data_IF_947933596764
#
_entry.id   IF_947933596764
#
_cell.length_a   1.000
_cell.length_b   1.000
_cell.length_c   1.000
_cell.angle_alpha   90.00
_cell.angle_beta   90.00
_cell.angle_gamma   90.00
#
_symmetry.space_group_name_H-M   'P 1'
#
loop_
_entity.id
_entity.type
_entity.pdbx_description
1 polymer ?
#
# COMPACT_ATOMS: atom_id res chain seq x y z
N UNK A 1 -25.93 -2.41 11.08
CA UNK A 1 -25.84 -2.71 9.79
C UNK A 1 -24.09 -2.50 9.83
N UNK A 2 -23.88 -4.29 9.63
CA UNK A 2 -22.30 -4.18 9.60
C UNK A 2 -21.57 -4.01 8.43
N UNK A 3 -20.97 -2.91 8.73
CA UNK A 3 -20.13 -2.39 7.25
C UNK A 3 -19.20 -3.63 6.79
N UNK A 4 -19.38 -3.94 5.76
CA UNK A 4 -18.36 -5.26 5.27
C UNK A 4 -16.90 -4.70 5.46
N UNK A 5 -16.14 -5.35 6.33
CA UNK A 5 -14.68 -4.23 6.48
C UNK A 5 -14.03 -4.40 5.01
N UNK A 6 -13.95 -5.32 4.74
CA UNK A 6 -13.47 -5.78 3.08
C UNK A 6 -14.20 -4.82 1.98
N UNK A 7 -14.97 -4.37 2.00
CA UNK A 7 -16.28 -3.50 0.95
C UNK A 7 -15.40 -1.80 1.22
N UNK A 8 -15.24 -1.47 2.52
CA UNK A 8 -14.41 -0.91 3.27
C UNK A 8 -12.69 -0.46 3.49
N UNK A 9 -11.88 -1.63 2.83
CA UNK A 9 -10.86 -1.99 2.43
C UNK A 9 -10.48 -1.69 0.80
N UNK A 10 -10.94 -2.46 0.27
CA UNK A 10 -11.44 -2.59 -1.26
C UNK A 10 -11.87 -0.83 -1.67
N UNK A 11 -12.80 -0.64 -0.99
CA UNK A 11 -13.26 0.93 -1.89
C UNK A 11 -11.87 2.29 -1.25
N UNK A 12 -11.60 1.83 0.21
CA UNK A 12 -10.56 2.61 0.66
C UNK A 12 -9.00 2.82 -0.14
N UNK A 13 -8.82 0.99 -0.71
CA UNK A 13 -7.97 1.09 -1.71
C UNK A 13 -8.20 1.33 -3.09
N UNK A 14 -9.07 0.99 -3.60
CA UNK A 14 -9.66 2.00 -4.93
C UNK A 14 -9.66 3.37 -4.86
N UNK A 15 -10.79 4.20 -3.78
CA UNK A 15 -10.54 5.48 -4.02
C UNK A 15 -8.95 6.09 -3.55
N UNK A 16 -8.30 5.42 -2.60
CA UNK A 16 -6.84 5.32 -2.65
C UNK A 16 -6.04 5.93 -3.73
N UNK A 17 -5.94 4.21 -4.28
CA UNK A 17 -5.52 4.12 -5.59
C UNK A 17 -6.11 5.78 -6.68
N UNK A 18 -7.01 5.92 -6.38
CA UNK A 18 -7.58 7.52 -7.12
C UNK A 18 -7.21 8.58 -6.96
N UNK A 19 -6.78 8.90 -5.79
CA UNK A 19 -6.27 9.96 -4.55
C UNK A 19 -5.12 9.76 -5.01
N UNK A 20 -4.18 8.56 -5.18
CA UNK A 20 -2.16 9.03 -5.25
C UNK A 20 -2.39 8.79 -6.55
N UNK A 21 -2.19 9.33 -7.65
CA UNK A 21 -1.57 9.48 -8.76
C UNK A 21 -0.72 9.86 -9.62
N UNK A 22 0.90 9.38 -10.26
CA UNK A 22 1.86 9.69 -10.57
C UNK A 22 2.93 10.44 -9.77
N UNK A 23 4.84 9.89 -10.56
CA UNK A 23 5.18 9.08 -11.57
C UNK A 23 6.49 9.01 -12.10
N UNK A 24 7.44 8.01 -12.25
CA UNK A 24 9.49 7.56 -12.16
C UNK A 24 9.76 8.32 -11.59
N UNK A 25 11.73 7.85 -11.67
CA UNK A 25 12.26 6.47 -12.28
C UNK A 25 13.48 6.25 -11.18
N UNK A 26 14.01 4.96 -11.16
CA UNK A 26 14.06 3.61 -11.92
C UNK A 26 15.14 2.82 -11.18
N UNK A 27 16.28 2.41 -10.93
CA UNK A 27 16.98 1.12 -12.60
C UNK A 27 16.59 -0.15 -11.84
N UNK A 28 16.30 -0.84 -13.12
CA UNK A 28 15.95 -1.92 -13.32
C UNK A 28 16.61 -3.23 -12.45
N UNK A 29 15.77 -4.17 -11.87
CA UNK A 29 16.25 -5.85 -11.47
C UNK A 29 15.35 -6.79 -11.95
N UNK A 30 16.56 -8.12 -12.86
CA UNK A 30 15.42 -8.73 -13.49
C UNK A 30 14.27 -9.74 -12.24
N UNK A 31 14.70 -9.40 -10.99
CA UNK A 31 13.80 -10.51 -10.12
C UNK A 31 13.04 -9.38 -9.03
N UNK A 32 11.52 -8.80 -9.02
CA UNK A 32 10.67 -8.80 -8.07
C UNK A 32 10.47 -9.52 -7.22
N UNK A 33 9.90 -9.62 -5.84
CA UNK A 33 9.71 -10.68 -5.04
C UNK A 33 7.96 -10.63 -5.29
N UNK A 34 7.92 -11.95 -5.92
CA UNK A 34 6.11 -12.45 -6.39
C UNK A 34 5.99 -13.83 -5.96
N UNK A 35 5.55 -14.02 -4.73
CA UNK A 35 5.77 -15.37 -4.42
C UNK A 35 4.04 -16.29 -4.30
N UNK A 36 3.28 -15.36 -4.65
CA UNK A 36 1.93 -15.88 -5.08
C UNK A 36 1.62 -16.02 -6.65
N UNK A 37 1.16 -17.12 -6.79
CA UNK A 37 0.10 -17.25 -8.22
C UNK A 37 -0.77 -16.74 -8.42
N UNK A 38 -1.91 -16.85 -8.04
CA UNK A 38 -3.00 -16.17 -8.17
C UNK A 38 -3.30 -15.51 -7.16
N UNK A 39 -2.80 -14.40 -7.61
CA UNK A 39 -3.63 -12.91 -6.63
C UNK A 39 -4.75 -12.49 -7.10
N UNK A 40 -5.55 -11.80 -6.21
CA UNK A 40 -6.89 -11.28 -6.96
C UNK A 40 -6.06 -9.11 -6.50
N UNK A 41 -5.43 -9.28 -5.93
CA UNK A 41 -4.31 -7.27 -6.10
C UNK A 41 -3.02 -8.26 -5.81
N UNK A 42 -2.68 -7.41 -6.91
CA UNK A 42 -0.93 -7.13 -6.59
C UNK A 42 -0.67 -5.96 -6.60
N UNK A 43 -0.08 -4.92 -5.97
CA UNK A 43 0.50 -4.00 -5.51
C UNK A 43 1.90 -3.91 -5.26
N UNK A 44 2.48 -2.21 -5.52
CA UNK A 44 4.09 -2.00 -5.61
C UNK A 44 4.00 -0.70 -5.60
N UNK A 45 4.85 -0.25 -4.51
CA UNK A 45 5.17 1.08 -4.29
C UNK A 45 7.00 1.33 -4.47
N UNK A 46 7.36 1.80 -4.48
CA UNK A 46 8.99 2.11 -4.12
C UNK A 46 8.88 3.55 -3.54
N UNK A 47 9.51 3.80 -2.72
CA UNK A 47 9.77 4.93 -1.82
C UNK A 47 10.67 5.78 -1.64
N UNK A 48 12.08 5.03 -2.72
CA UNK A 48 13.08 6.25 -3.00
C UNK A 48 12.73 7.31 -3.26
N UNK A 49 12.08 7.20 -4.33
CA UNK A 49 11.51 8.07 -5.13
C UNK A 49 11.13 9.12 -5.02
N UNK A 50 10.38 9.34 -3.30
CA UNK A 50 10.33 10.33 -2.88
C UNK A 50 11.35 11.43 -2.19
N UNK A 51 12.64 11.17 -2.62
CA UNK A 51 13.96 11.71 -1.93
C UNK A 51 13.91 11.64 -0.11
N UNK A 52 12.89 10.98 0.52
CA UNK A 52 13.01 10.94 1.71
C UNK A 52 14.50 10.11 1.95
N UNK A 53 15.23 9.15 1.20
CA UNK A 53 16.81 8.64 1.47
C UNK A 53 17.68 9.49 1.12
N UNK A 54 17.43 10.50 0.35
CA UNK A 54 18.63 11.69 0.11
C UNK A 54 19.19 12.07 1.34
N UNK A 55 20.10 12.95 0.82
CA UNK A 55 20.69 13.56 1.95
C UNK A 55 20.95 15.68 2.02
N UNK A 56 21.24 15.97 3.06
CA UNK A 56 20.40 17.61 3.11
C UNK A 56 19.23 17.67 3.33
N UNK A 57 19.01 18.40 2.29
CA UNK A 57 17.63 19.58 1.96
C UNK A 57 16.58 18.67 1.49
N UNK A 58 17.19 17.76 0.46
CA UNK A 58 16.35 17.43 -0.12
C UNK A 58 15.53 16.42 0.51
N UNK A 59 16.09 15.78 1.32
CA UNK A 59 15.54 14.36 2.58
C UNK A 59 14.53 15.44 3.53
N UNK A 60 15.40 16.42 4.10
CA UNK A 60 14.39 17.34 5.25
C UNK A 60 13.36 17.81 4.76
N UNK A 61 12.81 18.22 3.36
CA UNK A 61 11.94 18.78 2.46
C UNK A 61 10.76 17.78 2.48
N UNK A 62 11.27 16.49 1.85
CA UNK A 62 10.47 14.78 1.78
C UNK A 62 10.06 14.40 2.75
N UNK A 63 10.82 14.60 4.14
CA UNK A 63 10.15 14.13 5.58
C UNK A 63 8.99 15.43 5.98
N UNK A 64 9.48 16.25 5.98
CA UNK A 64 8.35 17.25 5.76
C UNK A 64 6.98 17.46 5.41
N UNK A 65 6.77 17.22 4.26
CA UNK A 65 6.28 16.44 3.03
C UNK A 65 5.33 15.81 3.25
N UNK A 66 5.72 14.51 3.61
CA UNK A 66 5.35 13.32 4.04
C UNK A 66 4.47 13.79 5.42
N UNK A 67 5.26 14.09 6.03
CA UNK A 67 4.66 14.08 7.73
C UNK A 67 3.29 15.29 7.02
N UNK A 68 3.46 16.62 6.20
CA UNK A 68 1.98 17.47 5.95
C UNK A 68 1.08 16.72 5.08
N UNK A 69 1.21 15.58 4.16
CA UNK A 69 0.56 14.81 4.02
C UNK A 69 -0.20 13.44 4.68
N UNK A 70 0.07 13.24 5.71
CA UNK A 70 -0.31 12.48 6.87
C UNK A 70 -1.25 13.55 7.45
N UNK A 71 -0.88 14.28 7.54
CA UNK A 71 -2.32 15.53 8.60
C UNK A 71 -3.19 15.73 7.81
N UNK A 72 -2.85 16.53 6.57
CA UNK A 72 -4.00 16.49 5.72
C UNK A 72 -4.93 15.01 5.38
N UNK A 73 -4.72 14.01 5.27
CA UNK A 73 -5.82 12.90 5.42
C UNK A 73 -6.29 12.29 6.63
N UNK A 74 -5.33 12.83 7.69
CA UNK A 74 -5.93 13.25 8.68
C UNK A 74 -7.43 14.27 9.31
N UNK A 75 -7.15 15.66 8.46
CA UNK A 75 -8.37 16.56 8.27
C UNK A 75 -9.23 16.10 7.67
N UNK A 76 -8.65 15.61 6.12
CA UNK A 76 -9.48 15.33 5.23
C UNK A 76 -10.52 14.20 5.52
N UNK A 77 -10.08 13.18 6.86
CA UNK A 77 -10.93 11.96 7.05
C UNK A 77 -12.45 12.27 8.93
N UNK A 78 -12.23 14.00 8.33
CA UNK A 78 -13.15 15.13 9.70
C UNK A 78 -12.59 14.97 10.81
N UNK A 79 -11.06 14.79 11.03
CA UNK A 79 -10.34 15.20 12.08
C UNK A 79 -10.20 16.57 12.44
N UNK A 80 -10.23 16.63 13.85
CA UNK A 80 -10.39 18.30 14.34
C UNK A 80 -8.76 18.86 14.62
N UNK A 81 -8.13 19.84 14.81
CA UNK A 81 -6.96 20.80 14.94
C UNK A 81 -6.42 20.35 16.03
N UNK A 82 -6.91 19.87 17.09
CA UNK A 82 -5.89 18.78 17.86
C UNK A 82 -5.62 17.38 17.80
N UNK A 83 -6.73 17.10 17.37
CA UNK A 83 -6.27 15.56 16.56
C UNK A 83 -5.15 15.89 15.71
N UNK A 84 -5.34 16.72 14.35
CA UNK A 84 -4.21 16.11 13.48
C UNK A 84 -3.03 16.63 13.99
N UNK A 85 -2.54 17.60 14.65
CA UNK A 85 -1.48 18.11 15.29
C UNK A 85 -0.77 16.91 16.18
N UNK A 86 -1.43 16.42 16.87
CA UNK A 86 -1.12 14.95 17.32
C UNK A 86 -0.75 13.45 16.75
N UNK A 87 -1.43 13.69 15.58
CA UNK A 87 -1.35 12.38 14.33
C UNK A 87 0.00 13.54 13.80
N UNK A 88 -0.07 14.81 13.35
CA UNK A 88 1.35 14.90 12.71
C UNK A 88 2.81 14.58 13.85
N UNK A 89 2.77 15.06 14.85
CA UNK A 89 3.80 14.41 16.00
C UNK A 89 4.01 13.37 15.64
N UNK A 90 2.74 12.05 15.89
CA UNK A 90 3.41 10.66 16.16
C UNK A 90 4.09 10.23 14.54
N UNK A 91 3.54 11.23 13.61
CA UNK A 91 4.30 10.73 11.91
C UNK A 91 5.37 11.43 12.09
N UNK A 92 5.88 12.58 12.86
CA UNK A 92 7.19 13.12 12.83
C UNK A 92 8.29 11.55 13.42
N UNK A 93 7.47 11.37 14.67
CA UNK A 93 8.46 10.75 15.55
C UNK A 93 8.45 9.15 14.71
N UNK A 94 7.53 8.94 14.25
CA UNK A 94 7.63 6.77 13.04
C UNK A 94 8.53 7.21 12.45
N UNK A 95 8.93 8.73 11.58
CA UNK A 95 9.60 8.82 10.81
C UNK A 95 11.28 8.81 10.94
N UNK A 96 11.00 9.55 12.04
CA UNK A 96 12.31 10.17 12.31
C UNK A 96 13.47 8.65 13.52
N UNK A 97 11.95 8.59 14.27
CA UNK A 97 12.84 7.81 15.53
C UNK A 97 12.58 6.30 14.90
N UNK A 98 12.53 5.86 13.73
CA UNK A 98 12.05 4.36 13.87
C UNK A 98 12.30 4.08 12.13
N UNK A 99 12.05 4.70 11.11
CA UNK A 99 12.24 4.83 9.52
C UNK A 99 13.33 5.73 9.13
N UNK A 100 13.56 6.42 9.85
CA UNK A 100 15.30 7.38 9.53
C UNK A 100 16.09 7.07 10.56
N UNK A 101 16.45 6.67 11.39
CA UNK A 101 17.27 6.14 12.97
C UNK A 101 17.98 5.21 12.40
N UNK A 102 17.91 4.47 11.26
CA UNK A 102 18.70 3.20 11.17
C UNK A 102 18.34 1.96 11.80
N UNK A 103 16.90 1.91 12.23
CA UNK A 103 16.44 0.61 12.68
C UNK A 103 15.94 -0.17 11.60
N UNK A 104 15.17 0.35 10.92
CA UNK A 104 14.97 0.26 9.41
C UNK A 104 14.81 0.93 8.32
N UNK A 105 14.87 0.90 6.93
CA UNK A 105 15.02 1.39 5.99
C UNK A 105 14.53 0.72 4.84
N UNK A 106 12.86 1.48 4.76
CA UNK A 106 12.07 0.63 3.54
C UNK A 106 11.90 1.30 2.41
N UNK A 107 12.63 0.86 1.59
CA UNK A 107 12.89 1.41 0.41
C UNK A 107 11.41 0.62 -1.03
N UNK A 108 11.03 -0.40 -0.57
CA UNK A 108 10.22 -0.21 -1.92
C UNK A 108 8.72 -1.54 -0.67
N UNK A 109 7.88 -1.32 -1.23
CA UNK A 109 6.64 -2.29 -0.39
C UNK A 109 6.14 -3.04 -1.54
N UNK A 110 6.11 -4.39 -2.04
CA UNK A 110 5.06 -5.36 -2.68
C UNK A 110 4.15 -5.70 -1.70
N UNK A 111 2.93 -5.99 -2.23
CA UNK A 111 1.38 -6.54 -1.57
C UNK A 111 0.78 -7.61 -2.64
N UNK A 112 0.81 -8.57 -2.00
CA UNK A 112 -0.42 -9.59 -3.04
C UNK A 112 -1.17 -10.47 -2.01
N UNK A 113 -2.31 -10.51 -2.36
CA UNK A 113 -3.53 -10.34 -1.36
C UNK A 113 -4.33 -11.42 -2.51
N UNK A 114 -4.74 -12.89 -2.50
CA UNK A 114 -5.23 -13.72 -3.00
C UNK A 114 -6.94 -13.35 -2.17
N UNK A 115 -6.43 -14.24 -0.77
CA UNK A 115 -7.86 -14.44 0.40
C UNK A 115 -6.87 -13.98 1.89
N UNK A 116 -8.16 -13.81 2.69
CA UNK A 116 -7.21 -13.60 4.20
C UNK A 116 -6.27 -14.53 4.72
N UNK A 117 -6.66 -16.16 4.07
CA UNK A 117 -5.19 -16.54 4.42
C UNK A 117 -4.30 -17.12 3.40
N UNK A 118 -4.27 -16.27 2.25
CA UNK A 118 -3.38 -16.25 1.27
C UNK A 118 -3.18 -14.72 0.34
N UNK A 119 -2.05 -13.93 1.46
CA UNK A 119 -1.42 -12.85 1.21
C UNK A 119 0.26 -12.98 1.64
N UNK A 120 0.81 -11.93 0.73
CA UNK A 120 2.18 -11.90 1.38
C UNK A 120 2.36 -10.50 1.20
N UNK A 121 2.93 -9.29 2.24
CA UNK A 121 3.36 -8.54 2.19
C UNK A 121 5.19 -8.50 2.43
N UNK A 122 5.80 -7.85 1.85
CA UNK A 122 7.49 -7.93 1.43
C UNK A 122 7.62 -6.43 1.28
N UNK A 123 8.78 -6.14 2.16
CA UNK A 123 9.57 -5.15 2.32
C UNK A 123 10.52 -4.89 1.86
N UNK A 124 11.34 -4.63 0.75
CA UNK A 124 12.56 -4.48 0.89
C UNK A 124 13.39 -2.77 0.76
N UNK A 125 14.57 -3.85 1.65
CA UNK A 125 15.14 -1.89 2.33
C UNK A 125 16.30 -2.25 2.92
N UNK A 126 17.16 -2.01 4.32
CA UNK A 126 17.80 -2.12 4.85
C UNK A 126 17.76 -2.53 6.69
N UNK A 127 17.78 -3.93 7.05
CA UNK A 127 16.66 -3.99 8.17
C UNK A 127 18.16 -3.94 9.25
N UNK A 128 18.28 -3.36 10.34
CA UNK A 128 18.87 -3.39 11.13
C UNK A 128 18.55 -4.91 12.21
N UNK A 129 19.06 -6.22 12.06
CA UNK A 129 18.30 -7.49 12.13
C UNK A 129 17.67 -7.33 13.77
N UNK A 130 18.95 -7.45 14.97
CA UNK A 130 19.20 -7.29 16.09
C UNK A 130 18.37 -6.22 16.92
N UNK A 131 18.33 -4.88 15.96
CA UNK A 131 17.18 -3.90 16.69
C UNK A 131 15.78 -4.06 16.73
N UNK A 132 15.14 -4.87 15.34
CA UNK A 132 14.13 -5.20 15.15
C UNK A 132 14.03 -6.59 16.21
N UNK A 133 14.56 -7.24 16.39
CA UNK A 133 14.55 -8.40 17.92
C UNK A 133 14.14 -7.85 19.00
N UNK A 134 14.33 -6.80 19.43
CA UNK A 134 14.73 -5.94 20.50
C UNK A 134 13.25 -5.60 20.72
N UNK A 135 12.65 -4.91 19.38
CA UNK A 135 11.12 -4.24 19.33
C UNK A 135 10.34 -5.68 19.84
N UNK A 136 10.46 -6.75 18.97
CA UNK A 136 9.65 -7.59 18.90
C UNK A 136 9.70 -8.73 20.51
N UNK A 137 10.44 -8.76 20.85
CA UNK A 137 10.88 -9.29 22.21
C UNK A 137 11.48 -10.93 22.01
N UNK A 138 12.61 -11.52 22.68
CA UNK A 138 13.19 -12.12 22.43
C UNK A 138 12.74 -13.75 22.51
N UNK A 139 11.35 -13.52 23.03
CA UNK A 139 10.70 -14.61 23.26
C UNK A 139 10.10 -15.20 22.13
N UNK A 140 9.83 -14.10 21.58
CA UNK A 140 8.72 -14.68 20.65
C UNK A 140 9.35 -15.02 19.11
N UNK A 141 10.58 -15.02 19.10
CA UNK A 141 11.71 -14.95 17.87
C UNK A 141 12.77 -16.36 17.55
N UNK A 142 12.55 -16.65 16.69
CA UNK A 142 13.48 -18.09 16.25
C UNK A 142 14.26 -17.08 15.14
N UNK A 143 15.96 -17.08 16.01
CA UNK A 143 16.66 -16.00 15.01
C UNK A 143 17.49 -17.63 14.71
N UNK A 144 17.95 -17.27 12.73
CA UNK A 144 18.85 -18.13 12.33
C UNK A 144 20.06 -17.09 11.94
N UNK A 145 20.80 -18.13 11.09
CA UNK A 145 21.92 -17.45 10.19
C UNK A 145 21.98 -16.32 9.25
N UNK A 146 20.91 -16.56 8.74
CA UNK A 146 20.47 -15.53 7.43
C UNK A 146 19.09 -14.65 7.78
N UNK A 147 18.21 -14.87 8.49
CA UNK A 147 17.17 -14.28 9.15
C UNK A 147 16.51 -14.82 10.15
N UNK A 148 15.54 -14.17 10.60
CA UNK A 148 15.19 -14.04 12.12
C UNK A 148 13.60 -14.34 11.74
N UNK A 149 13.04 -15.17 12.53
CA UNK A 149 11.33 -15.45 12.39
C UNK A 149 10.54 -15.02 13.60
N UNK A 150 9.48 -14.36 13.62
CA UNK A 150 8.62 -14.40 14.71
C UNK A 150 7.07 -14.56 14.28
N UNK A 151 6.04 -14.71 15.04
CA UNK A 151 4.60 -15.42 14.91
C UNK A 151 4.20 -14.45 15.93
N UNK A 152 3.10 -13.62 15.60
CA UNK A 152 2.13 -13.21 16.07
C UNK A 152 0.11 -13.34 15.82
N UNK A 153 -0.81 -13.26 16.72
CA UNK A 153 -2.01 -13.19 15.87
C UNK A 153 -1.97 -12.21 15.12
N UNK A 154 -3.12 -11.94 14.32
CA UNK A 154 -3.57 -11.05 13.33
C UNK A 154 -4.31 -10.16 14.15
N UNK A 155 -4.18 -9.03 14.00
CA UNK A 155 -4.84 -8.02 14.94
C UNK A 155 -6.25 -8.14 14.54
N UNK A 156 -6.61 -8.04 13.24
CA UNK A 156 -8.14 -8.50 12.31
C UNK A 156 -8.81 -9.74 12.63
N UNK A 157 -7.87 -10.49 12.78
CA UNK A 157 -8.72 -12.33 13.20
C UNK A 157 -7.37 -12.63 14.15
N UNK A 158 -7.80 -12.68 15.74
CA UNK A 158 -7.11 -13.42 16.70
C UNK A 158 -6.86 -14.80 16.51
N UNK A 159 -7.94 -15.38 15.71
CA UNK A 159 -7.92 -17.09 15.77
C UNK A 159 -6.62 -17.43 14.47
N UNK A 160 -5.95 -16.32 13.41
CA UNK A 160 -5.07 -16.61 12.84
C UNK A 160 -4.22 -16.18 13.37
N UNK A 161 -2.96 -17.26 12.85
CA UNK A 161 -1.12 -16.45 13.04
C UNK A 161 -0.75 -16.03 11.93
N UNK A 162 0.10 -14.91 12.07
CA UNK A 162 0.89 -14.37 11.11
C UNK A 162 2.12 -15.02 11.83
N UNK A 163 2.96 -15.05 10.37
CA UNK A 163 3.87 -15.24 10.28
C UNK A 163 4.93 -14.41 9.61
N UNK A 164 6.22 -13.48 10.67
CA UNK A 164 7.23 -12.60 9.68
C UNK A 164 8.99 -12.85 9.69
N UNK A 165 9.07 -12.89 9.14
CA UNK A 165 10.70 -13.17 8.53
C UNK A 165 11.42 -11.79 8.36
N UNK A 166 12.59 -11.82 8.84
CA UNK A 166 13.26 -10.50 8.93
C UNK A 166 14.84 -11.09 8.00
N UNK A 167 14.94 -10.92 7.33
CA UNK A 167 16.72 -10.90 6.72
C UNK A 167 17.40 -9.61 6.68
N UNK A 168 18.54 -9.61 6.08
CA UNK A 168 19.56 -8.00 6.24
C UNK A 168 18.75 -6.94 5.21
N UNK A 169 17.89 -7.23 3.80
CA UNK A 169 17.38 -6.69 2.87
C UNK A 169 16.24 -7.01 2.17
N UNK A 170 15.33 -8.11 3.22
CA UNK A 170 13.49 -8.22 2.45
C UNK A 170 13.36 -8.40 4.18
N UNK A 171 11.64 -7.95 4.55
CA UNK A 171 11.15 -8.69 5.50
C UNK A 171 10.02 -9.13 4.83
N UNK A 172 9.31 -10.64 5.33
CA UNK A 172 8.46 -10.72 4.56
C UNK A 172 6.88 -10.78 5.96
N UNK A 173 5.87 -10.57 5.57
CA UNK A 173 4.40 -11.02 6.34
C UNK A 173 3.79 -11.45 5.35
N UNK A 174 3.41 -13.01 6.23
CA UNK A 174 2.14 -13.62 5.75
C UNK A 174 1.22 -14.52 6.50
N UNK A 175 0.18 -15.06 6.53
CA UNK A 175 -0.22 -15.95 7.05
C UNK A 175 0.17 -17.12 7.42
N UNK A 176 0.23 -17.59 8.58
CA UNK A 176 1.61 -18.79 9.11
C UNK A 176 1.52 -20.21 8.40
N UNK A 177 0.15 -20.27 8.00
CA UNK A 177 0.06 -21.50 7.09
C UNK A 177 0.29 -21.74 5.70
N UNK A 178 0.81 -20.56 4.92
CA UNK A 178 1.38 -20.44 3.74
C UNK A 178 3.07 -19.80 3.74
N UNK A 179 3.13 -20.00 5.12
CA UNK A 179 4.94 -19.52 5.34
C UNK A 179 6.12 -20.19 4.51
N UNK A 180 6.17 -21.66 4.63
CA UNK A 180 7.01 -22.41 3.90
C UNK A 180 6.85 -22.20 2.46
N UNK A 181 5.80 -22.33 2.06
CA UNK A 181 5.82 -21.73 0.35
C UNK A 181 5.93 -20.43 0.26
N UNK A 182 5.78 -19.13 0.71
CA UNK A 182 5.90 -18.30 0.67
C UNK A 182 7.78 -17.90 0.57
N UNK A 183 8.69 -18.47 1.71
CA UNK A 183 10.14 -18.60 2.45
C UNK A 183 10.72 -19.31 0.73
N UNK A 184 10.05 -20.77 0.34
CA UNK A 184 10.80 -21.29 -0.84
C UNK A 184 10.90 -20.36 -1.93
N UNK A 185 9.74 -19.82 -2.37
CA UNK A 185 10.07 -19.06 -3.56
C UNK A 185 10.54 -17.93 -3.46
N UNK A 186 10.80 -17.02 -2.13
CA UNK A 186 11.54 -16.03 -2.20
C UNK A 186 12.76 -16.82 -2.44
N UNK A 187 13.32 -17.44 -1.87
CA UNK A 187 14.74 -18.02 -1.61
C UNK A 187 15.10 -18.72 -3.33
N UNK A 188 14.15 -19.63 -3.85
CA UNK A 188 14.34 -19.72 -5.06
C UNK A 188 14.43 -18.71 -6.57
N UNK A 189 14.30 -17.42 -6.19
CA UNK A 189 14.42 -16.14 -6.80
C UNK A 189 13.28 -16.65 -7.91
N UNK A 190 12.00 -16.78 -7.98
CA UNK A 190 10.92 -16.99 -8.79
C UNK A 190 10.27 -16.48 -8.69
N UNK A 191 9.09 -15.74 -9.70
CA UNK A 191 8.04 -15.26 -10.12
C UNK A 191 6.77 -16.06 -10.32
N UNK A 192 6.29 -16.19 -9.29
CA UNK A 192 4.87 -17.29 -9.48
C UNK A 192 3.80 -16.76 -10.34
N UNK A 193 3.70 -15.34 -10.01
CA UNK A 193 2.52 -14.52 -10.67
C UNK A 193 2.09 -15.11 -12.33
N UNK A 194 0.81 -15.52 -12.10
CA UNK A 194 -0.02 -16.15 -13.11
C UNK A 194 -0.65 -15.03 -14.01
N UNK A 195 -0.85 -15.78 -15.30
CA UNK A 195 -0.79 -14.91 -16.83
C UNK A 195 -1.40 -13.85 -16.63
N UNK A 196 -2.67 -13.49 -16.19
CA UNK A 196 -3.69 -12.33 -15.85
C UNK A 196 -2.48 -11.34 -15.21
N UNK A 197 -1.44 -11.52 -13.93
CA UNK A 197 -1.12 -10.51 -13.74
C UNK A 197 0.46 -10.36 -14.52
N UNK A 198 0.08 -10.94 -15.76
CA UNK A 198 1.82 -10.60 -16.81
C UNK A 198 1.79 -8.73 -16.74
N UNK A 199 0.85 -8.01 -16.81
CA UNK A 199 0.93 -6.57 -16.92
C UNK A 199 1.57 -5.40 -15.96
N UNK A 200 1.03 -6.28 -14.39
CA UNK A 200 2.00 -6.16 -13.19
C UNK A 200 3.35 -6.41 -13.41
N UNK A 201 3.71 -7.66 -13.57
CA UNK A 201 4.83 -8.06 -14.01
C UNK A 201 5.82 -7.24 -14.75
N UNK A 202 5.32 -6.26 -15.87
CA UNK A 202 5.58 -5.51 -16.50
C UNK A 202 5.93 -4.13 -16.50
N UNK A 203 4.44 -3.64 -15.00
CA UNK A 203 4.75 -2.19 -14.74
C UNK A 203 6.06 -2.01 -13.40
N UNK A 204 5.61 -3.34 -12.38
CA UNK A 204 7.22 -3.43 -11.55
C UNK A 204 8.25 -3.56 -11.99
N UNK A 205 8.84 -3.80 -13.26
CA UNK A 205 10.22 -3.87 -14.02
C UNK A 205 10.56 -2.38 -14.46
N UNK A 206 9.90 -1.39 -14.63
CA UNK A 206 10.21 0.08 -14.64
C UNK A 206 10.29 0.54 -13.35
N UNK A 207 9.86 -0.32 -12.39
CA UNK A 207 10.28 0.85 -10.81
C UNK A 207 9.65 2.17 -10.53
N UNK A 208 8.30 2.30 -10.76
CA UNK A 208 7.39 3.53 -10.72
C UNK A 208 7.16 3.34 -8.93
N UNK A 209 6.99 4.92 -8.88
CA UNK A 209 6.58 4.82 -7.52
C UNK A 209 5.41 3.81 -7.34
N UNK A 210 4.36 3.97 -8.18
CA UNK A 210 3.45 2.59 -7.98
C UNK A 210 2.78 2.27 -8.96
N UNK A 211 2.35 0.92 -8.69
CA UNK A 211 1.94 -0.09 -9.71
C UNK A 211 1.31 -0.72 -8.77
N UNK A 212 -0.34 -1.21 -9.32
CA UNK A 212 -1.15 -2.25 -8.99
C UNK A 212 -1.86 -2.71 -10.25
N UNK A 213 -2.34 -3.99 -9.92
CA UNK A 213 -3.24 -4.83 -10.86
C UNK A 213 -4.36 -5.28 -9.93
N UNK A 214 -5.75 -5.35 -10.12
CA UNK A 214 -6.46 -5.77 -9.05
C UNK A 214 -7.76 -6.85 -10.18
N UNK A 215 -8.15 -7.57 -9.99
CA UNK A 215 -8.96 -8.59 -10.38
C UNK A 215 -10.03 -8.44 -9.84
N UNK A 216 -11.00 -7.26 -10.24
CA UNK A 216 -12.48 -6.66 -9.23
C UNK A 216 -13.01 -7.85 -9.53
N UNK A 217 -13.30 -8.82 -10.44
CA UNK A 217 -14.29 -9.43 -10.65
C UNK A 217 -13.97 -11.24 -9.66
N UNK A 218 -12.49 -11.16 -9.30
CA UNK A 218 -12.46 -12.53 -8.47
C UNK A 218 -12.60 -11.72 -6.68
N UNK A 219 -12.45 -10.32 -6.89
CA UNK A 219 -12.74 -10.07 -5.38
C UNK A 219 -14.00 -10.18 -5.14
N UNK A 220 -14.92 -9.83 -6.18
CA UNK A 220 -16.67 -9.90 -5.76
C UNK A 220 -16.74 -11.15 -5.82
N UNK A 221 -16.57 -11.76 -6.19
CA UNK A 221 -16.71 -13.37 -5.85
C UNK A 221 -16.23 -13.95 -4.79
N UNK A 222 -15.21 -13.60 -4.10
CA UNK A 222 -14.94 -13.54 -2.05
C UNK A 222 -15.59 -12.81 -1.38
N UNK A 223 -15.89 -11.76 -1.99
CA UNK A 223 -16.66 -11.11 -0.92
C UNK A 223 -17.63 -11.15 -0.21
N UNK A 224 -18.28 -12.13 0.37
CA UNK A 224 -19.31 -12.68 0.61
C UNK A 224 -20.07 -11.83 1.33
N UNK A 225 -21.53 -12.03 0.46
CA UNK A 225 -22.96 -11.15 0.80
C UNK A 225 -22.77 -9.64 1.23
N UNK A 226 -21.33 -8.82 0.79
CA UNK A 226 -21.79 -7.42 0.82
C UNK A 226 -22.60 -6.70 -0.25
N UNK A 227 -23.25 -5.90 -0.09
CA UNK A 227 -23.84 -5.12 -0.77
C UNK A 227 -22.31 -3.59 -1.74
N UNK A 228 -21.62 -3.97 -2.99
CA UNK A 228 -20.93 -3.76 -3.72
C UNK A 228 -21.41 -2.36 -5.00
N UNK A 229 -20.92 -1.01 -4.55
CA UNK A 229 -21.36 -0.28 -5.32
C UNK A 229 -21.86 -0.38 -7.32
N UNK A 230 -22.83 -0.12 -7.68
CA UNK A 230 -23.10 -0.61 -8.86
C UNK A 230 -22.20 -0.10 -10.25
N UNK A 231 -21.32 0.72 -9.52
CA UNK A 231 -20.36 1.19 -10.68
C UNK A 231 -19.04 0.32 -10.30
N UNK A 232 -18.97 -0.38 -9.51
CA UNK A 232 -17.98 -1.74 -9.49
C UNK A 232 -18.42 -2.77 -10.32
N UNK A 233 -19.92 -3.39 -9.85
CA UNK A 233 -20.23 -4.68 -11.14
C UNK A 233 -19.75 -4.80 -12.48
N UNK A 234 -19.43 -3.35 -12.74
CA UNK A 234 -19.24 -3.27 -14.43
C UNK A 234 -17.95 -3.45 -14.37
N UNK A 235 -16.76 -3.22 -13.70
CA UNK A 235 -15.52 -3.41 -13.27
C UNK A 235 -15.22 -4.66 -13.23
N UNK A 236 -14.29 -5.46 -13.98
CA UNK A 236 -14.00 -6.58 -13.96
C UNK A 236 -12.38 -6.51 -13.14
N UNK A 237 -11.53 -5.71 -13.56
CA UNK A 237 -10.54 -5.28 -13.81
C UNK A 237 -9.63 -3.84 -13.36
N UNK A 238 -8.64 -3.58 -12.67
CA UNK A 238 -8.43 -2.38 -12.70
C UNK A 238 -7.00 -2.33 -12.78
N UNK A 239 -6.07 -1.55 -13.38
CA UNK A 239 -4.49 -1.30 -13.32
C UNK A 239 -4.28 0.13 -13.14
N UNK A 240 -2.97 0.30 -12.29
CA UNK A 240 -2.35 1.70 -11.98
C UNK A 240 -1.01 1.37 -12.38
N UNK A 241 -0.46 2.50 -13.01
CA UNK A 241 0.81 2.50 -12.91
C UNK A 241 0.97 4.25 -13.19
N UNK A 242 1.98 4.38 -12.14
CA UNK A 242 2.67 5.69 -11.43
C UNK A 242 3.49 5.91 -11.88
N UNK A 243 3.72 6.57 -13.00
CA UNK A 243 4.99 6.55 -13.68
C UNK A 243 5.48 7.57 -14.25
N UNK A 244 6.56 8.98 -14.61
CA UNK A 244 7.28 9.97 -15.45
C UNK A 244 7.16 9.72 -16.85
N UNK A 245 7.61 8.27 -17.52
CA UNK A 245 7.08 8.64 -19.18
C UNK A 245 6.22 7.89 -18.90
N UNK A 246 5.19 7.81 -18.08
CA UNK A 246 3.78 6.73 -18.07
C UNK A 246 2.62 7.01 -17.27
N UNK A 247 1.81 7.92 -17.46
CA UNK A 247 0.83 8.34 -16.00
C UNK A 247 -0.70 7.69 -16.31
N UNK A 248 -1.52 6.47 -15.77
CA UNK A 248 -1.90 5.48 -16.26
C UNK A 248 -2.76 5.05 -15.49
N UNK A 249 -3.94 5.40 -15.71
CA UNK A 249 -5.20 3.91 -15.05
C UNK A 249 -5.92 3.67 -15.86
N UNK A 250 -5.96 2.37 -16.03
CA UNK A 250 -7.02 1.36 -16.97
C UNK A 250 -7.83 0.81 -15.97
N UNK A 251 -9.14 0.88 -16.56
CA UNK A 251 -9.88 0.81 -15.81
C UNK A 251 -11.31 -0.25 -17.04
N UNK A 252 -11.17 -1.49 -16.94
CA UNK A 252 -12.00 -2.41 -17.70
C UNK A 252 -12.85 -2.48 -17.52
N UNK A 253 -13.60 -2.55 -18.66
CA UNK A 253 -14.96 -2.35 -18.50
C UNK A 253 -15.65 -2.62 -20.24
N UNK A 254 -16.18 -4.44 -20.23
CA UNK A 254 -16.54 -4.92 -20.93
C UNK A 254 -17.54 -4.42 -21.73
N UNK A 255 -18.89 -4.39 -20.98
CA UNK A 255 -19.84 -4.05 -21.57
C UNK A 255 -19.96 -2.54 -22.20
N UNK A 256 -20.42 -2.15 -23.08
CA UNK A 256 -20.48 -0.65 -23.70
C UNK A 256 -20.88 0.29 -22.94
N UNK A 257 -22.34 -0.16 -22.84
CA UNK A 257 -23.44 0.56 -21.91
C UNK A 257 -22.90 1.41 -20.65
N UNK A 258 -22.52 0.36 -19.89
CA UNK A 258 -22.00 0.34 -18.45
C UNK A 258 -20.51 0.96 -18.66
N UNK A 259 -19.85 0.84 -19.37
CA UNK A 259 -18.43 1.57 -19.69
C UNK A 259 -18.74 3.18 -20.27
N UNK A 260 -20.12 3.53 -21.30
CA UNK A 260 -20.17 5.13 -21.24
C UNK A 260 -20.68 5.84 -19.91
N UNK A 261 -21.73 4.68 -18.83
CA UNK A 261 -22.13 5.26 -18.16
C UNK A 261 -20.69 5.49 -16.77
N UNK A 262 -20.04 4.68 -16.75
CA UNK A 262 -18.89 4.84 -15.90
C UNK A 262 -18.46 5.93 -16.65
N UNK A 263 -17.78 6.05 -17.70
CA UNK A 263 -17.17 6.70 -18.64
C UNK A 263 -17.62 8.49 -18.23
N UNK A 264 -18.87 8.89 -18.19
CA UNK A 264 -19.49 9.80 -17.63
C UNK A 264 -19.43 10.36 -16.08
N UNK A 265 -19.24 9.18 -15.52
CA UNK A 265 -18.85 9.44 -13.93
C UNK A 265 -17.16 10.25 -13.56
N UNK A 266 -16.56 9.17 -14.55
CA UNK A 266 -15.22 9.82 -14.23
C UNK A 266 -14.81 10.79 -15.04
N UNK A 267 -15.55 10.98 -15.90
CA UNK A 267 -15.06 12.31 -16.27
C UNK A 267 -15.42 14.12 -15.48
N UNK A 268 -17.01 13.64 -14.54
CA UNK A 268 -16.95 14.22 -13.74
C UNK A 268 -16.16 14.25 -12.63
N UNK A 269 -15.84 13.18 -12.17
CA UNK A 269 -14.60 13.18 -10.76
C UNK A 269 -13.46 13.89 -11.18
N UNK A 270 -12.69 13.82 -12.79
CA UNK A 270 -11.50 14.28 -13.17
C UNK A 270 -11.70 15.47 -13.29
N UNK A 271 -12.28 16.63 -12.92
CA UNK A 271 -12.80 17.83 -12.35
C UNK A 271 -12.25 17.84 -11.04
N UNK A 272 -12.75 17.01 -10.31
CA UNK A 272 -12.34 17.12 -9.05
C UNK A 272 -10.96 16.86 -8.45
N UNK A 273 -10.69 15.14 -9.25
CA UNK A 273 -9.62 14.86 -8.68
C UNK A 273 -8.13 16.30 -8.88
N UNK A 274 -8.06 17.73 -9.85
CA UNK A 274 -7.46 18.67 -10.41
C UNK A 274 -7.32 19.51 -8.94
N UNK A 275 -8.56 19.31 -8.57
CA UNK A 275 -7.92 20.34 -7.28
C UNK A 275 -7.66 19.52 -6.05
N UNK A 276 -7.60 18.25 -6.08
CA UNK A 276 -7.04 17.65 -5.15
C UNK A 276 -5.74 17.02 -4.88
N UNK A 277 -5.39 17.04 -6.26
CA UNK A 277 -3.67 16.94 -6.88
C UNK A 277 -3.20 18.52 -7.08
N UNK A 278 -3.86 19.56 -6.37
CA UNK A 278 -3.06 20.51 -6.19
C UNK A 278 -2.67 21.58 -7.59
N UNK A 279 -3.79 21.10 -8.52
CA UNK A 279 -3.77 22.22 -10.04
C UNK A 279 -2.71 21.87 -10.73
N UNK A 280 -1.20 21.06 -10.12
CA UNK A 280 -0.41 20.31 -10.76
C UNK A 280 -0.48 19.54 -12.41
N UNK A 281 -1.56 18.79 -12.07
CA UNK A 281 -1.72 17.66 -12.58
C UNK A 281 -3.12 17.97 -13.50
N UNK A 282 -3.17 17.87 -14.70
CA UNK A 282 -4.43 18.15 -15.93
C UNK A 282 -4.61 16.96 -15.95
N UNK A 283 -5.60 15.79 -15.39
CA UNK A 283 -6.28 14.54 -15.59
C UNK A 283 -7.42 14.48 -16.88
N UNK A 284 -6.86 13.56 -17.83
CA UNK A 284 -7.82 13.41 -18.58
C UNK A 284 -8.50 12.13 -18.45
N UNK A 285 -9.49 11.88 -19.00
CA UNK A 285 -10.19 10.40 -19.03
C UNK A 285 -10.68 10.40 -20.46
N UNK A 286 -10.24 8.83 -20.87
CA UNK A 286 -11.39 8.53 -22.52
C UNK A 286 -11.54 7.09 -21.98
N UNK A 287 -12.88 6.44 -22.99
CA UNK A 287 -12.71 5.00 -23.40
C UNK A 287 -11.84 4.39 -24.86
N UNK A 288 -11.43 3.87 -24.44
CA UNK A 288 -10.70 3.07 -25.99
C UNK A 288 -10.83 1.52 -25.72
N UNK A 289 -11.18 0.43 -26.39
CA UNK A 289 -11.43 -0.70 -26.30
C UNK A 289 -12.57 -1.22 -25.55
N UNK A 290 -11.90 -2.05 -24.35
CA UNK A 290 -13.08 -2.47 -23.46
C UNK A 290 -12.50 -1.96 -22.00
N UNK A 291 -11.83 -0.71 -22.27
CA UNK A 291 -11.62 0.01 -21.30
C UNK A 291 -11.92 1.67 -21.06
N UNK A 292 -11.74 2.36 -19.65
CA UNK A 292 -11.59 3.66 -19.74
C UNK A 292 -10.53 4.01 -19.14
N UNK A 293 -9.51 4.63 -19.38
CA UNK A 293 -8.40 5.21 -19.23
C UNK A 293 -8.17 6.87 -18.63
N UNK A 294 -8.05 6.84 -17.73
CA UNK A 294 -7.28 8.17 -17.18
C UNK A 294 -5.69 8.12 -17.00
N UNK A 295 -6.26 9.42 -17.79
CA UNK A 295 -3.98 9.59 -17.78
C UNK A 295 -3.80 11.04 -17.10
N UNK A 296 -3.02 11.24 -17.22
CA UNK A 296 -1.81 12.68 -16.68
C UNK A 296 -0.64 12.75 -17.45
N UNK A 297 -0.08 14.19 -17.55
CA UNK A 297 0.94 14.16 -17.66
C UNK A 297 2.26 13.70 -16.96
N UNK A 298 3.27 13.10 -17.51
CA UNK A 298 4.04 12.47 -16.77
C UNK A 298 5.30 13.07 -16.23
N UNK A 299 6.04 13.03 -15.27
CA UNK A 299 7.17 13.78 -14.81
C UNK A 299 7.99 13.59 -13.61
N UNK A 300 8.92 14.02 -13.07
CA UNK A 300 9.69 13.25 -11.91
C UNK A 300 9.19 14.06 -10.77
N UNK A 301 8.81 14.98 -10.73
CA UNK A 301 8.32 16.30 -9.83
C UNK A 301 6.76 15.25 -9.18
N UNK A 302 6.38 14.49 -9.58
CA UNK A 302 5.10 13.52 -9.74
C UNK A 302 4.90 12.60 -8.96
N UNK A 303 6.51 11.52 -9.17
CA UNK A 303 7.12 10.61 -9.27
C UNK A 303 7.08 10.56 -6.95
N UNK A 304 7.98 12.15 -7.22
CA UNK A 304 8.36 12.09 -5.64
C UNK A 304 6.83 12.32 -4.82
N UNK A 305 6.25 13.05 -5.75
CA UNK A 305 4.93 13.53 -4.79
C UNK A 305 4.07 12.03 -4.68
N UNK A 306 3.84 11.28 -5.69
CA UNK A 306 3.09 9.95 -4.95
C UNK A 306 3.76 9.40 -4.64
N UNK A 307 5.48 8.78 -4.60
CA UNK A 307 5.83 8.10 -3.85
C UNK A 307 5.85 8.98 -1.83
N UNK A 308 6.23 9.78 -1.60
CA UNK A 308 5.45 10.80 -0.28
C UNK A 308 4.04 10.26 -0.32
N UNK A 309 3.63 10.74 -0.76
CA UNK A 309 2.05 10.23 -0.69
C UNK A 309 1.46 8.86 -0.16
N UNK A 310 2.64 8.30 -1.00
CA UNK A 310 2.27 6.45 -0.56
C UNK A 310 2.88 6.16 0.67
N UNK A 311 4.06 6.64 0.92
CA UNK A 311 4.29 7.02 2.77
C UNK A 311 3.78 7.43 3.63
N UNK A 312 3.45 8.74 3.15
CA UNK A 312 2.14 9.16 4.17
C UNK A 312 0.59 8.38 4.73
N UNK A 313 0.32 7.65 3.03
CA UNK A 313 -0.82 7.13 3.38
C UNK A 313 -0.69 5.73 4.47
N UNK A 314 0.46 5.25 4.38
CA UNK A 314 0.73 3.44 5.10
C UNK A 314 1.29 4.52 6.44
N UNK A 315 2.31 5.12 6.79
CA UNK A 315 2.53 5.68 8.41
C UNK A 315 0.80 6.18 8.60
N UNK A 316 0.23 6.93 8.24
CA UNK A 316 -1.87 7.39 8.93
C UNK A 316 -2.09 5.91 9.35
N UNK A 317 -2.25 4.52 8.52
CA UNK A 317 -2.77 3.77 9.56
C UNK A 317 -1.98 3.30 10.73
N UNK A 318 -0.47 3.01 10.70
CA UNK A 318 0.02 2.87 11.58
C UNK A 318 -0.03 3.89 12.77
N UNK A 319 0.09 5.03 13.12
CA UNK A 319 0.06 5.82 13.51
C UNK A 319 -1.67 5.92 14.12
N UNK A 320 -2.65 5.97 13.30
CA UNK A 320 -3.42 5.36 13.57
C UNK A 320 -3.88 3.81 15.02
N UNK A 321 -3.42 3.12 14.35
CA UNK A 321 -3.24 1.88 15.16
C UNK A 321 -3.08 1.90 16.42
N UNK A 322 -1.30 2.82 16.25
CA UNK A 322 -1.19 3.18 17.93
C UNK A 322 -2.12 4.15 18.99
N UNK A 323 -2.80 4.73 18.18
CA UNK A 323 -4.16 5.59 18.97
C UNK A 323 -5.13 4.45 19.54
N UNK A 324 -5.64 3.67 18.74
CA UNK A 324 -6.20 2.52 19.10
C UNK A 324 -5.60 1.43 20.26
N UNK A 325 -4.35 1.39 19.89
CA UNK A 325 -3.72 0.47 21.24
C UNK A 325 -3.56 1.44 22.54
N UNK A 326 -3.55 2.24 22.80
CA UNK A 326 -3.53 3.66 23.79
C UNK A 326 -4.80 3.69 24.30
N UNK A 327 -5.77 3.66 23.68
CA UNK A 327 -7.26 3.40 24.55
C UNK A 327 -6.92 1.70 24.94
N UNK A 328 -6.40 1.10 24.43
CA UNK A 328 -5.84 -0.46 24.87
C UNK A 328 -6.01 -0.26 26.55
N UNK A 329 -4.35 0.25 26.57
CA UNK A 329 -4.03 0.59 28.13
C UNK A 329 -4.54 1.22 28.91
N UNK A 330 -5.48 2.05 28.92
CA UNK A 330 -5.92 3.15 29.69
C UNK A 330 -7.41 2.69 30.47
N UNK A 331 -7.38 1.37 30.34
CA UNK A 331 -8.78 0.55 31.20
C UNK A 331 -8.55 -0.73 31.86
N UNK A 332 -6.91 -1.51 31.91
CA UNK A 332 -6.65 -2.22 32.31
C UNK A 332 -5.91 -1.74 33.68
N UNK A 333 -6.06 -0.70 34.33
CA UNK A 333 -5.36 -0.54 35.45
C UNK A 333 -5.95 0.21 36.44
N UNK A 334 -7.76 0.27 36.22
CA UNK A 334 -8.53 1.33 37.01
C UNK A 334 -9.72 -0.10 37.59
N UNK A 335 -9.64 -1.09 37.42
CA UNK A 335 -10.15 -2.55 37.75
C UNK A 335 -9.89 -3.05 39.38
N UNK A 336 -8.40 -2.66 39.31
CA UNK A 336 -7.70 -3.23 40.59
C UNK A 336 -7.20 -2.23 41.56
N UNK A 337 -8.15 -1.51 42.14
CA UNK A 337 -8.13 -0.86 43.49
C UNK A 337 -9.14 -1.39 44.43
N UNK A 338 -8.89 -2.38 45.67
CA UNK A 338 -9.90 -2.94 46.27
C UNK A 338 -11.06 -2.27 47.04
#
# INVERSE_FOLDING_TARGET
MKINNFNTILAIILFTSVFMLSGFNDPQADYFPAPLASPQLSFYANFTASGLYDTGEAALNASQEIVSQVESLCVARGADKTASHNIRTAAENLLNDRLLSGQMRVYELFFYYADQQNFAVILRGEFVRQRLLAVLGSDKISDGDDASVARFRSPLNPAELLYMQVGSDEAVICPDNISGNIAEQLASRRNMLGKDFTSFSKMVRVRPAVAAEINLAALQNSAAAGPVPDWFKALRHTRLIVSSQMTKMQLFVPDPEEREHLLRQVEGLVGGLREHAGNLVDFSAAASGNSIFIEAPAGEELERLVSSRSIAFLMHFFVRAQKSQLMVSSRETDDKRE
#
